data_IF_415691272896
#
_entry.id   IF_415691272896
#
_cell.length_a   1.000
_cell.length_b   1.000
_cell.length_c   1.000
_cell.angle_alpha   90.00
_cell.angle_beta   90.00
_cell.angle_gamma   90.00
#
_symmetry.space_group_name_H-M   'P 1'
#
loop_
_entity.id
_entity.type
_entity.pdbx_description
1 polymer ?
#
# COMPACT_ATOMS: atom_id res chain seq x y z
N UNK A 1 -10.12 27.74 -5.76
CA UNK A 1 -10.05 26.57 -5.87
C UNK A 1 -9.00 26.06 -5.99
N UNK A 2 -8.45 26.40 -6.92
CA UNK A 2 -6.97 25.39 -7.23
C UNK A 2 -5.53 25.57 -6.23
N UNK A 3 -5.50 27.11 -5.71
CA UNK A 3 -4.49 27.37 -4.44
C UNK A 3 -4.90 26.46 -3.37
N UNK A 4 -6.43 26.44 -2.83
CA UNK A 4 -6.60 25.35 -2.10
C UNK A 4 -6.88 24.15 -2.04
N UNK A 5 -6.94 23.62 -3.46
CA UNK A 5 -6.26 21.90 -3.36
C UNK A 5 -4.99 21.84 -3.41
N UNK A 6 -4.17 22.34 -4.19
CA UNK A 6 -2.94 22.36 -3.80
C UNK A 6 -2.33 22.62 -2.80
N UNK A 7 -3.07 23.15 -1.77
CA UNK A 7 -2.74 23.16 0.05
C UNK A 7 -2.80 21.98 0.95
N UNK A 8 -4.15 21.58 0.03
CA UNK A 8 -4.32 19.77 0.69
C UNK A 8 -3.18 18.88 0.12
N UNK A 9 -3.57 19.08 -1.27
CA UNK A 9 -2.57 17.80 -2.02
C UNK A 9 -1.03 17.62 -1.26
N UNK A 10 -0.75 19.07 -0.97
CA UNK A 10 1.03 18.90 -0.70
C UNK A 10 0.63 19.36 0.99
N UNK A 11 -0.36 18.91 1.89
CA UNK A 11 -0.25 18.93 3.22
C UNK A 11 0.46 17.06 3.18
N UNK A 12 1.32 17.38 4.31
CA UNK A 12 1.79 15.82 4.76
C UNK A 12 0.68 15.14 6.16
N UNK A 13 0.58 14.21 5.65
CA UNK A 13 -0.63 13.35 6.26
C UNK A 13 0.28 12.82 7.65
N UNK A 14 -0.52 12.32 8.67
CA UNK A 14 0.06 12.02 9.92
C UNK A 14 0.41 11.19 9.86
N UNK A 15 0.20 9.81 9.39
CA UNK A 15 0.70 8.65 9.22
C UNK A 15 -0.03 8.14 7.72
N UNK A 16 0.87 6.77 7.74
CA UNK A 16 0.64 6.08 6.30
C UNK A 16 -1.04 5.92 6.31
N UNK A 17 -1.93 5.51 4.87
CA UNK A 17 -2.97 4.91 4.96
C UNK A 17 -3.31 3.52 5.83
N UNK A 18 -2.55 2.58 5.44
CA UNK A 18 -1.99 1.42 6.04
C UNK A 18 -2.56 1.35 7.62
N UNK A 19 -2.06 2.98 8.25
CA UNK A 19 -2.15 3.11 10.00
C UNK A 19 -1.33 1.81 10.34
N UNK A 20 -1.60 1.77 11.43
CA UNK A 20 -1.05 0.71 12.89
C UNK A 20 -1.31 -0.83 12.85
N UNK A 21 -0.70 -1.71 13.26
CA UNK A 21 -0.45 -2.82 13.48
C UNK A 21 -1.53 -2.96 15.15
N UNK A 22 -3.27 -3.77 14.16
CA UNK A 22 -3.46 -3.72 16.16
C UNK A 22 -3.47 -5.26 17.06
N UNK A 23 -2.12 -5.52 16.67
CA UNK A 23 -1.51 -6.44 17.38
C UNK A 23 -0.34 -5.51 18.18
N UNK A 24 0.19 -5.35 17.47
CA UNK A 24 1.46 -4.23 18.19
C UNK A 24 1.48 -3.10 18.36
N UNK A 25 0.62 -2.41 17.77
CA UNK A 25 0.29 -0.42 17.82
C UNK A 25 1.30 -0.49 16.98
N UNK A 26 2.50 -1.01 16.24
CA UNK A 26 3.34 0.01 14.94
C UNK A 26 2.38 -0.15 13.82
N UNK A 27 3.46 0.95 12.89
CA UNK A 27 3.06 1.17 11.89
C UNK A 27 3.16 0.04 10.92
N UNK A 28 2.41 -0.21 10.12
CA UNK A 28 2.40 -0.91 9.15
C UNK A 28 2.93 -0.88 7.76
N UNK A 29 4.44 -1.84 7.81
CA UNK A 29 4.64 -1.52 6.38
C UNK A 29 3.95 -2.08 4.81
N UNK A 30 4.60 -1.50 3.90
CA UNK A 30 4.03 -1.69 2.68
C UNK A 30 3.91 -3.30 2.34
N UNK A 31 4.75 -4.22 3.27
CA UNK A 31 4.60 -5.53 3.16
C UNK A 31 3.68 -6.16 4.55
N UNK A 32 2.36 -6.70 3.98
CA UNK A 32 1.66 -7.44 5.60
C UNK A 32 0.72 -8.23 4.81
N UNK A 33 0.01 -9.03 5.80
CA UNK A 33 -0.90 -10.14 5.50
C UNK A 33 -2.22 -9.89 5.48
N UNK A 34 -3.19 -9.65 4.99
CA UNK A 34 -4.33 -9.60 5.16
C UNK A 34 -5.15 -11.30 5.45
N UNK A 35 -6.21 -11.31 6.87
CA UNK A 35 -6.80 -12.45 7.31
C UNK A 35 -8.03 -12.67 6.27
N UNK A 36 -8.62 -13.62 5.67
CA UNK A 36 -10.17 -14.05 5.02
C UNK A 36 -10.95 -13.89 6.00
N UNK A 37 -10.72 -14.36 7.29
CA UNK A 37 -11.80 -14.57 8.50
C UNK A 37 -12.19 -13.03 9.04
N UNK A 38 -11.29 -11.92 8.88
CA UNK A 38 -11.60 -10.80 9.62
C UNK A 38 -11.34 -9.49 8.85
N UNK A 39 -10.68 -10.03 7.88
CA UNK A 39 -9.92 -8.71 6.97
C UNK A 39 -9.32 -7.61 7.77
N UNK A 40 -8.52 -8.30 8.99
CA UNK A 40 -7.44 -7.27 9.16
C UNK A 40 -5.92 -7.28 8.65
N UNK A 41 -5.69 -6.28 8.34
CA UNK A 41 -4.62 -6.35 7.95
C UNK A 41 -3.25 -6.07 9.37
N UNK A 42 -2.43 -7.18 9.57
CA UNK A 42 -1.53 -6.89 10.52
C UNK A 42 -0.33 -7.22 10.02
N UNK A 43 0.70 -6.74 10.56
CA UNK A 43 2.39 -6.83 10.50
C UNK A 43 3.00 -8.25 10.30
N UNK A 44 3.48 -8.51 9.27
CA UNK A 44 4.31 -9.60 9.00
C UNK A 44 5.26 -10.19 10.14
N UNK A 45 5.67 -9.16 10.96
CA UNK A 45 6.34 -9.76 12.51
C UNK A 45 5.38 -10.14 13.63
N UNK A 46 3.80 -9.64 14.01
CA UNK A 46 2.85 -10.16 14.04
C UNK A 46 2.22 -11.58 14.21
N UNK A 47 2.25 -11.48 12.44
CA UNK A 47 1.93 -12.78 11.42
C UNK A 47 2.83 -14.11 11.68
N UNK A 48 4.21 -13.51 11.60
CA UNK A 48 5.20 -14.55 12.22
C UNK A 48 5.23 -15.21 13.56
N UNK A 49 5.43 -14.26 14.42
CA UNK A 49 5.65 -14.66 15.84
C UNK A 49 4.05 -15.47 16.19
N UNK A 50 3.22 -15.45 15.46
CA UNK A 50 1.72 -16.36 15.44
C UNK A 50 1.81 -17.85 14.99
N UNK A 51 2.35 -17.77 13.54
CA UNK A 51 3.05 -19.08 12.98
C UNK A 51 3.62 -19.63 13.86
N UNK A 52 4.91 -19.20 14.81
CA UNK A 52 5.68 -20.27 15.22
C UNK A 52 5.24 -20.97 16.71
N UNK A 53 4.17 -19.78 17.52
CA UNK A 53 3.59 -20.32 18.54
C UNK A 53 2.40 -21.82 18.28
N UNK A 54 1.51 -21.29 17.35
CA UNK A 54 1.17 -22.61 16.79
C UNK A 54 1.34 -23.50 16.04
N UNK A 55 0.83 -24.62 16.64
CA UNK A 55 1.55 -26.13 16.13
C UNK A 55 0.52 -26.31 14.81
N UNK A 56 0.90 -26.92 13.72
CA UNK A 56 0.62 -26.94 12.79
C UNK A 56 -1.37 -27.85 12.59
N UNK A 57 -1.70 -28.15 14.11
CA UNK A 57 -2.94 -28.52 13.85
C UNK A 57 -4.01 -27.82 14.70
N UNK A 58 -3.47 -26.41 15.53
CA UNK A 58 -3.98 -25.16 15.73
C UNK A 58 -3.89 -23.64 15.50
N UNK A 59 -3.40 -24.22 14.08
CA UNK A 59 -3.62 -22.38 13.55
C UNK A 59 -4.86 -21.98 13.53
N UNK A 60 -4.72 -20.40 14.21
CA UNK A 60 -5.71 -19.47 14.49
C UNK A 60 -5.54 -18.34 13.46
N UNK A 61 -5.83 -17.63 13.58
CA UNK A 61 -6.25 -16.17 12.80
C UNK A 61 -5.45 -15.38 14.20
N UNK A 62 -4.16 -14.46 13.88
CA UNK A 62 -3.34 -13.77 15.05
C UNK A 62 -4.18 -12.99 15.60
N UNK A 63 -5.45 -12.44 14.96
CA UNK A 63 -6.54 -11.18 15.20
C UNK A 63 -7.48 -11.57 16.23
N UNK A 64 -8.50 -12.39 15.18
CA UNK A 64 -9.76 -12.56 15.69
C UNK A 64 -9.70 -14.16 15.86
N UNK A 65 -8.35 -15.69 16.04
CA UNK A 65 -8.39 -16.29 16.66
C UNK A 65 -9.23 -17.42 16.13
N UNK A 66 -10.26 -16.97 14.90
CA UNK A 66 -10.95 -18.15 14.44
C UNK A 66 -9.96 -18.83 13.69
N UNK A 67 -10.30 -20.55 12.94
CA UNK A 67 -9.39 -21.09 12.86
C UNK A 67 -8.29 -20.98 11.36
N UNK A 68 -7.38 -21.01 10.67
CA UNK A 68 -7.30 -20.60 9.30
C UNK A 68 -7.89 -22.04 8.77
N UNK A 69 -8.27 -21.29 7.48
CA UNK A 69 -9.02 -22.11 6.22
C UNK A 69 -7.92 -23.65 6.19
N UNK A 70 -8.26 -24.89 5.91
CA UNK A 70 -7.91 -25.67 5.26
C UNK A 70 -8.12 -26.11 4.36
N UNK A 71 -8.93 -25.75 3.54
CA UNK A 71 -9.59 -25.57 1.92
C UNK A 71 -9.78 -24.45 1.31
N UNK A 72 -9.54 -24.78 0.07
CA UNK A 72 -10.02 -23.22 -0.83
C UNK A 72 -11.77 -22.96 -0.48
N UNK A 73 -12.62 -23.85 0.05
CA UNK A 73 -14.40 -23.93 0.06
C UNK A 73 -14.14 -22.96 1.26
N UNK A 74 -13.60 -23.45 2.40
CA UNK A 74 -13.61 -22.38 3.89
C UNK A 74 -12.61 -21.17 3.47
N UNK A 75 -11.65 -20.80 2.65
CA UNK A 75 -11.73 -19.59 2.28
C UNK A 75 -12.41 -19.16 2.04
N UNK A 76 -12.84 -18.97 0.52
CA UNK A 76 -14.02 -18.79 -0.19
C UNK A 76 -15.35 -18.42 0.65
N UNK A 77 -15.54 -19.23 1.80
CA UNK A 77 -16.73 -19.21 2.28
C UNK A 77 -16.12 -17.95 3.38
N UNK A 78 -15.39 -17.70 3.87
CA UNK A 78 -14.98 -16.50 4.70
C UNK A 78 -14.87 -15.16 4.11
N UNK A 79 -13.99 -15.46 2.66
CA UNK A 79 -14.32 -14.13 1.90
C UNK A 79 -15.84 -13.87 1.43
N UNK A 80 -16.80 -14.74 1.09
CA UNK A 80 -18.29 -14.53 0.38
C UNK A 80 -18.90 -13.66 1.50
N UNK A 81 -18.80 -13.95 2.88
CA UNK A 81 -19.35 -13.68 4.27
C UNK A 81 -18.43 -12.07 4.14
N UNK A 82 -17.30 -11.80 3.82
CA UNK A 82 -17.07 -10.43 4.04
C UNK A 82 -17.17 -9.33 3.12
N UNK A 83 -17.52 -10.41 1.62
CA UNK A 83 -17.93 -9.74 0.60
C UNK A 83 -19.59 -9.17 0.80
N UNK A 84 -20.11 -9.92 1.10
CA UNK A 84 -21.65 -9.62 1.58
C UNK A 84 -22.18 -8.84 2.64
N UNK A 85 -21.10 -8.50 3.97
CA UNK A 85 -20.47 -7.53 4.57
C UNK A 85 -20.61 -6.04 3.84
N UNK A 86 -19.88 -6.41 2.95
CA UNK A 86 -19.58 -4.89 2.09
C UNK A 86 -18.19 -4.29 3.19
N UNK A 87 -17.22 -5.40 2.99
CA UNK A 87 -15.65 -4.92 3.54
C UNK A 87 -14.83 -4.62 2.95
N UNK A 88 -14.36 -3.83 3.35
CA UNK A 88 -13.65 -2.78 2.17
C UNK A 88 -12.37 -3.78 1.50
N UNK A 89 -11.87 -4.05 2.77
CA UNK A 89 -10.72 -4.96 2.19
C UNK A 89 -10.82 -6.19 0.59
N UNK A 90 -12.26 -7.29 1.49
CA UNK A 90 -12.64 -8.10 0.83
C UNK A 90 -13.12 -7.35 -1.07
N UNK A 91 -14.04 -6.56 -1.14
CA UNK A 91 -14.12 -5.65 -2.29
C UNK A 91 -13.56 -5.22 -3.11
N UNK A 92 -11.99 -4.81 -2.66
CA UNK A 92 -10.41 -4.83 -3.00
C UNK A 92 -10.04 -5.90 -3.79
N UNK A 93 -9.94 -7.12 -2.68
CA UNK A 93 -9.51 -8.37 -3.57
C UNK A 93 -10.05 -8.67 -4.48
N UNK A 94 -11.56 -8.69 -4.46
CA UNK A 94 -12.39 -9.18 -5.29
C UNK A 94 -11.72 -8.68 -7.04
N UNK A 95 -12.03 -7.28 -6.94
CA UNK A 95 -11.93 -6.34 -8.08
C UNK A 95 -10.30 -6.48 -8.38
N UNK A 96 -9.31 -6.79 -7.79
CA UNK A 96 -8.07 -7.32 -8.01
C UNK A 96 -8.36 -8.75 -8.56
N UNK A 97 -8.78 -9.77 -8.55
CA UNK A 97 -9.20 -11.04 -8.84
C UNK A 97 -9.66 -10.89 -10.44
N UNK A 98 -10.96 -10.03 -10.19
CA UNK A 98 -11.52 -9.97 -11.48
C UNK A 98 -10.70 -9.13 -12.72
N UNK A 99 -9.69 -7.70 -12.14
CA UNK A 99 -8.93 -7.37 -12.84
C UNK A 99 -7.64 -8.68 -13.76
N UNK A 100 -7.28 -9.28 -12.73
CA UNK A 100 -6.28 -10.70 -13.10
C UNK A 100 -7.28 -11.16 -13.91
N UNK A 101 -8.38 -11.76 -14.00
CA UNK A 101 -8.45 -12.33 -15.14
C UNK A 101 -9.41 -11.89 -16.32
N UNK A 102 -8.87 -10.61 -16.00
CA UNK A 102 -9.07 -9.37 -17.62
C UNK A 102 -10.76 -8.87 -17.64
N UNK A 103 -11.48 -9.24 -16.45
CA UNK A 103 -12.64 -8.66 -16.28
C UNK A 103 -13.07 -6.86 -15.65
N UNK A 104 -12.23 -6.01 -16.24
CA UNK A 104 -11.88 -5.32 -16.30
C UNK A 104 -13.31 -4.06 -15.75
N UNK A 105 -14.70 -4.66 -16.25
CA UNK A 105 -15.86 -4.14 -15.66
C UNK A 105 -16.40 -4.47 -14.14
N UNK A 106 -16.53 -5.87 -14.19
CA UNK A 106 -16.46 -6.15 -12.39
C UNK A 106 -15.10 -5.47 -11.63
N UNK A 107 -14.43 -5.43 -11.99
CA UNK A 107 -13.01 -4.65 -11.20
C UNK A 107 -13.30 -3.42 -11.13
N UNK A 108 -13.84 -2.43 -11.88
CA UNK A 108 -14.35 -1.38 -12.02
C UNK A 108 -15.03 -1.24 -10.97
N UNK A 109 -15.97 -1.87 -10.82
CA UNK A 109 -17.42 -1.78 -10.04
C UNK A 109 -16.99 -2.14 -8.05
N UNK A 110 -16.17 -3.36 -8.29
CA UNK A 110 -15.41 -3.96 -6.90
C UNK A 110 -14.71 -3.01 -6.53
N UNK A 111 -14.15 -2.10 -7.25
CA UNK A 111 -13.06 -1.22 -6.72
C UNK A 111 -13.69 0.38 -6.57
N UNK A 112 -14.48 0.51 -7.00
CA UNK A 112 -15.93 1.52 -6.84
C UNK A 112 -16.26 1.46 -5.39
N UNK A 113 -17.31 0.45 -5.32
CA UNK A 113 -17.72 -0.05 -4.12
C UNK A 113 -16.21 0.21 -2.71
N UNK A 114 -15.28 -0.33 -2.68
CA UNK A 114 -14.23 -0.33 -2.07
C UNK A 114 -13.33 1.35 -1.58
N UNK A 115 -13.59 1.84 -2.62
CA UNK A 115 -13.31 3.36 -2.39
C UNK A 115 -14.53 4.45 -1.59
N UNK A 116 -15.82 3.90 -2.45
CA UNK A 116 -16.60 4.43 -1.35
C UNK A 116 -16.91 4.57 0.16
N UNK A 117 -16.12 3.05 0.56
CA UNK A 117 -15.96 2.51 1.85
C UNK A 117 -14.61 3.52 2.17
N UNK A 118 -14.17 4.29 1.86
CA UNK A 118 -12.36 4.35 2.20
C UNK A 118 -11.64 3.57 2.33
N UNK A 119 -11.66 2.63 0.86
CA UNK A 119 -10.39 2.25 0.78
C UNK A 119 -10.14 3.10 -0.19
N UNK A 120 -8.21 3.45 0.33
CA UNK A 120 -7.30 4.00 -0.29
C UNK A 120 -6.86 3.53 -1.70
N UNK A 121 -6.50 1.97 -1.73
CA UNK A 121 -5.62 1.41 -2.41
C UNK A 121 -6.89 1.21 -3.98
N UNK A 122 -8.22 1.04 -3.61
CA UNK A 122 -9.24 0.65 -4.66
C UNK A 122 -9.00 2.05 -5.18
N UNK A 123 -9.08 3.61 -4.84
CA UNK A 123 -8.92 4.82 -5.26
C UNK A 123 -7.94 4.59 -6.24
N UNK A 124 -6.67 4.33 -5.36
CA UNK A 124 -5.24 4.42 -6.49
C UNK A 124 -6.14 3.44 -8.06
N UNK A 125 -6.06 2.22 -7.65
CA UNK A 125 -6.48 1.39 -8.87
C UNK A 125 -7.24 2.03 -9.90
N UNK A 126 -8.54 2.41 -9.33
CA UNK A 126 -9.35 3.32 -10.36
C UNK A 126 -8.56 4.08 -11.35
N UNK A 127 -7.56 4.88 -10.50
CA UNK A 127 -7.04 6.03 -11.19
C UNK A 127 -5.79 5.22 -12.73
N UNK A 128 -5.42 3.86 -12.37
CA UNK A 128 -4.61 3.31 -13.26
C UNK A 128 -5.97 2.47 -14.42
N UNK A 129 -7.26 2.40 -14.07
CA UNK A 129 -8.12 2.11 -14.74
C UNK A 129 -8.22 3.27 -16.03
N UNK A 130 -8.79 4.39 -15.46
CA UNK A 130 -9.14 5.38 -15.86
C UNK A 130 -7.61 6.30 -16.94
N UNK A 131 -6.29 5.65 -16.62
CA UNK A 131 -5.59 5.88 -17.61
C UNK A 131 -5.39 5.05 -18.35
N UNK A 132 -5.78 3.53 -18.53
CA UNK A 132 -5.49 2.60 -19.21
C UNK A 132 -6.56 2.61 -20.28
N UNK A 133 -7.78 3.17 -20.14
CA UNK A 133 -9.12 2.83 -20.43
C UNK A 133 -9.46 1.58 -20.52
N UNK A 134 -9.56 0.63 -18.86
CA UNK A 134 -9.86 -0.16 -18.46
C UNK A 134 -11.04 -0.51 -18.55
N UNK A 135 -12.37 -1.32 -18.76
CA UNK A 135 -13.33 -1.44 -17.97
C UNK A 135 -14.00 -0.13 -18.15
N UNK A 136 -13.29 0.88 -18.25
CA UNK A 136 -13.90 2.24 -18.71
C UNK A 136 -13.33 3.33 -19.42
N UNK A 137 -14.30 4.39 -19.99
CA UNK A 137 -13.36 4.72 -21.11
C UNK A 137 -12.21 5.65 -20.60
N UNK A 138 -10.94 5.69 -21.40
CA UNK A 138 -9.70 6.29 -20.66
C UNK A 138 -10.03 7.78 -21.01
N UNK A 139 -9.77 8.26 -19.72
CA UNK A 139 -10.05 9.90 -18.84
C UNK A 139 -8.96 10.67 -18.01
N UNK A 140 -8.39 10.87 -18.73
CA UNK A 140 -6.79 11.62 -17.86
C UNK A 140 -7.33 12.74 -16.63
N UNK A 141 -8.50 13.47 -16.78
CA UNK A 141 -8.96 14.32 -15.74
C UNK A 141 -9.65 13.33 -14.59
N UNK A 142 -10.23 12.34 -14.79
CA UNK A 142 -10.13 11.13 -13.70
C UNK A 142 -9.27 10.87 -12.96
N UNK A 143 -8.09 10.10 -14.21
CA UNK A 143 -6.89 9.94 -13.44
C UNK A 143 -6.37 10.89 -12.49
N UNK A 144 -6.17 11.51 -12.75
CA UNK A 144 -5.56 13.00 -11.87
C UNK A 144 -6.37 13.03 -10.57
N UNK A 145 -7.49 13.22 -10.62
CA UNK A 145 -8.28 13.71 -9.90
C UNK A 145 -8.29 12.19 -8.51
N UNK A 146 -8.73 10.82 -9.02
CA UNK A 146 -8.30 10.02 -8.45
C UNK A 146 -6.97 9.64 -7.64
N UNK A 147 -5.51 9.79 -8.10
CA UNK A 147 -4.61 9.79 -7.65
C UNK A 147 -4.34 11.12 -6.81
N UNK A 148 -4.60 12.28 -6.72
CA UNK A 148 -4.65 13.03 -5.86
C UNK A 148 -5.54 13.01 -5.10
N UNK A 149 -7.01 12.19 -4.74
CA UNK A 149 -7.52 11.96 -3.52
C UNK A 149 -6.79 10.75 -2.81
N UNK A 150 -6.09 10.03 -3.25
CA UNK A 150 -5.44 8.93 -3.06
C UNK A 150 -3.82 9.17 -2.42
N UNK A 151 -3.38 10.33 -3.25
CA UNK A 151 -2.70 11.06 -2.50
C UNK A 151 -2.57 11.63 -0.83
N UNK A 152 -3.70 12.47 -1.38
CA UNK A 152 -4.01 13.14 -0.26
C UNK A 152 -4.49 12.59 1.27
N UNK A 153 -5.06 11.22 1.16
CA UNK A 153 -5.37 9.97 1.94
C UNK A 153 -4.06 9.48 2.47
N UNK A 154 -2.65 9.87 1.82
CA UNK A 154 -1.56 8.65 2.11
C UNK A 154 -0.72 7.91 1.33
N UNK A 155 -1.45 7.97 0.65
CA UNK A 155 -0.86 6.62 -0.47
C UNK A 155 -0.13 7.33 -1.03
N UNK A 156 1.10 6.53 -0.65
CA UNK A 156 2.92 6.19 -1.55
C UNK A 156 2.78 6.33 -3.11
N UNK A 157 1.96 5.25 -3.13
CA UNK A 157 2.01 5.02 -5.05
C UNK A 157 1.18 6.16 -5.78
N UNK A 158 0.02 6.69 -5.50
CA UNK A 158 -0.10 7.59 -5.89
C UNK A 158 0.79 8.93 -6.01
N UNK A 159 1.23 9.37 -4.81
CA UNK A 159 2.36 10.28 -5.03
C UNK A 159 3.42 10.04 -5.95
N UNK A 160 3.72 8.76 -5.63
CA UNK A 160 5.26 8.12 -6.77
C UNK A 160 4.57 8.46 -8.27
N UNK A 161 3.20 8.27 -8.84
CA UNK A 161 2.66 8.46 -9.80
C UNK A 161 2.59 9.70 -10.13
N UNK A 162 2.19 10.49 -9.26
CA UNK A 162 1.68 12.31 -9.31
C UNK A 162 2.87 12.54 -9.50
N UNK A 163 4.08 12.53 -8.98
CA UNK A 163 5.60 13.04 -9.03
C UNK A 163 5.87 12.64 -10.48
N UNK A 164 6.26 11.43 -11.21
CA UNK A 164 6.39 10.76 -12.21
C UNK A 164 6.04 11.48 -13.51
N UNK A 165 4.58 11.34 -13.52
CA UNK A 165 3.48 12.61 -14.47
C UNK A 165 3.58 14.36 -14.78
N UNK A 166 3.82 14.66 -13.55
CA UNK A 166 4.25 15.91 -13.17
C UNK A 166 5.35 16.34 -13.78
N UNK A 167 6.24 15.37 -13.69
CA UNK A 167 7.76 15.82 -14.49
C UNK A 167 7.91 15.29 -16.08
N UNK A 168 7.00 14.35 -16.34
CA UNK A 168 6.93 14.06 -17.66
C UNK A 168 5.59 14.18 -18.85
N UNK A 169 4.86 14.62 -17.91
CA UNK A 169 3.40 15.19 -18.69
C UNK A 169 3.58 16.74 -18.72
N UNK A 170 3.76 17.40 -17.54
CA UNK A 170 3.85 18.86 -17.33
C UNK A 170 5.01 19.41 -17.08
N UNK A 171 6.23 18.88 -17.08
CA UNK A 171 7.40 19.30 -17.28
C UNK A 171 7.26 19.96 -15.69
N UNK A 172 6.61 20.00 -14.64
CA UNK A 172 6.37 20.62 -12.94
C UNK A 172 7.33 20.04 -12.15
N UNK A 173 8.61 20.26 -12.41
CA UNK A 173 9.93 19.65 -11.38
C UNK A 173 9.54 19.89 -10.24
N UNK A 174 8.73 20.97 -9.88
CA UNK A 174 8.89 21.12 -8.25
C UNK A 174 7.57 21.31 -7.66
N UNK A 175 6.66 20.52 -8.18
CA UNK A 175 5.21 19.39 -8.07
C UNK A 175 5.97 18.17 -7.55
N UNK A 176 6.40 17.52 -8.55
CA UNK A 176 7.26 16.47 -8.79
C UNK A 176 8.26 16.31 -7.41
N UNK A 177 9.01 17.11 -6.84
CA UNK A 177 10.05 17.22 -5.87
C UNK A 177 9.01 17.09 -4.59
N UNK A 178 8.04 17.98 -4.11
CA UNK A 178 7.23 18.09 -3.13
C UNK A 178 5.96 16.54 -2.95
N UNK A 179 5.28 15.99 -4.44
CA UNK A 179 5.25 14.24 -3.99
C UNK A 179 6.12 13.31 -3.33
N UNK A 180 7.52 13.67 -4.18
CA UNK A 180 8.49 12.77 -3.58
C UNK A 180 8.50 12.73 -2.01
N UNK A 181 9.08 14.25 -1.68
CA UNK A 181 9.42 14.47 -0.20
C UNK A 181 8.38 14.01 0.60
N UNK A 182 6.81 14.19 0.21
CA UNK A 182 6.03 13.34 1.14
C UNK A 182 5.77 11.75 0.97
N UNK A 183 5.93 11.53 0.02
CA UNK A 183 6.37 9.78 0.08
C UNK A 183 7.68 9.56 1.09
N UNK A 184 8.48 10.23 0.94
CA UNK A 184 9.35 9.74 1.38
C UNK A 184 9.62 10.16 3.46
N UNK A 185 9.09 11.04 3.75
CA UNK A 185 8.31 11.29 4.91
C UNK A 185 7.77 10.20 5.07
N UNK A 186 6.97 9.43 4.90
CA UNK A 186 5.85 8.26 5.19
C UNK A 186 6.71 6.78 4.69
N UNK A 187 8.06 7.31 4.71
CA UNK A 187 8.49 5.79 4.89
C UNK A 187 8.97 4.65 3.53
N UNK A 188 8.25 5.05 2.33
CA UNK A 188 8.90 5.30 0.92
C UNK A 188 10.42 4.89 0.02
N UNK A 189 10.62 4.16 0.18
CA UNK A 189 11.83 4.09 0.02
C UNK A 189 12.02 3.99 -1.92
N UNK A 190 11.22 3.95 -2.38
CA UNK A 190 11.06 3.99 -3.96
C UNK A 190 11.01 5.69 -4.32
N UNK A 191 10.26 6.37 -3.43
CA UNK A 191 10.64 8.12 -3.62
C UNK A 191 11.56 8.31 -3.02
N UNK A 192 12.11 7.91 -1.99
CA UNK A 192 13.91 7.81 -1.54
C UNK A 192 14.80 7.62 -2.28
N UNK A 193 15.06 6.86 -3.07
CA UNK A 193 15.29 6.85 -4.24
C UNK A 193 15.78 8.01 -5.10
N UNK A 194 13.86 8.14 -6.00
CA UNK A 194 13.78 8.97 -6.57
C UNK A 194 14.18 10.00 -6.28
N UNK A 195 13.81 10.82 -5.05
CA UNK A 195 14.30 12.36 -4.28
C UNK A 195 16.05 12.29 -4.21
N UNK A 196 16.61 10.88 -4.17
CA UNK A 196 18.07 11.82 -4.31
C UNK A 196 18.55 11.63 -5.82
N UNK A 197 17.91 11.32 -6.58
CA UNK A 197 18.00 11.73 -7.88
C UNK A 197 17.74 12.94 -8.46
N UNK A 198 16.60 13.59 -7.71
CA UNK A 198 16.45 14.87 -8.11
C UNK A 198 17.44 15.64 -7.15
N UNK A 199 18.24 15.04 -6.09
CA UNK A 199 19.24 15.98 -5.27
C UNK A 199 20.37 16.17 -5.97
N UNK A 200 20.63 15.20 -6.59
CA UNK A 200 21.84 14.89 -7.70
C UNK A 200 21.87 15.66 -9.09
N UNK A 201 20.74 16.17 -9.44
CA UNK A 201 20.04 16.75 -10.48
C UNK A 201 20.08 18.20 -9.73
N UNK A 202 20.29 18.52 -8.80
CA UNK A 202 20.31 19.83 -8.12
C UNK A 202 18.54 20.33 -8.20
N UNK A 203 17.69 19.08 -8.38
CA UNK A 203 16.06 19.81 -8.57
C UNK A 203 15.32 19.93 -6.99
N UNK A 204 16.57 19.58 -5.68
CA UNK A 204 16.38 19.48 -4.44
C UNK A 204 17.16 20.35 -3.89
N UNK A 205 17.17 21.27 -2.73
CA UNK A 205 18.72 21.32 -1.90
C UNK A 205 18.53 20.60 -0.87
N UNK A 206 19.83 20.50 -0.13
CA UNK A 206 20.58 19.87 0.54
C UNK A 206 19.58 19.78 2.30
N UNK A 207 18.96 21.05 2.89
CA UNK A 207 18.30 20.68 3.25
C UNK A 207 17.26 20.18 3.56
N UNK A 208 16.25 20.63 2.60
CA UNK A 208 15.19 19.66 2.25
C UNK A 208 15.74 18.21 1.87
N UNK A 209 16.62 17.81 1.37
CA UNK A 209 17.06 16.13 1.17
C UNK A 209 17.29 15.66 2.57
N UNK A 210 17.83 16.22 3.75
CA UNK A 210 18.19 15.70 4.64
C UNK A 210 16.89 15.63 6.04
N UNK A 211 16.10 16.85 5.76
CA UNK A 211 15.01 16.85 6.42
C UNK A 211 14.28 15.87 5.96
N UNK A 212 13.85 15.03 4.72
CA UNK A 212 13.39 13.93 4.62
C UNK A 212 13.85 12.86 4.37
N UNK A 213 15.03 12.85 4.64
CA UNK A 213 15.94 11.62 4.87
C UNK A 213 15.67 11.25 6.40
N UNK A 214 16.05 12.23 7.39
CA UNK A 214 16.13 12.24 8.56
C UNK A 214 14.07 11.26 8.85
N UNK A 215 13.20 11.96 8.22
CA UNK A 215 11.73 11.72 8.09
C UNK A 215 11.81 10.36 8.03
N UNK A 216 12.06 10.30 6.57
CA UNK A 216 12.18 8.80 6.11
C UNK A 216 12.50 7.31 7.45
N UNK A 217 13.90 7.52 7.53
CA UNK A 217 14.32 6.90 8.51
C UNK A 217 13.67 6.78 9.76
N UNK A 218 13.41 7.62 10.75
CA UNK A 218 12.25 7.99 12.05
C UNK A 218 11.20 7.16 11.46
N UNK A 219 10.65 6.93 10.44
CA UNK A 219 9.08 5.98 9.89
C UNK A 219 9.81 4.17 10.52
N UNK A 220 10.84 4.40 9.23
CA UNK A 220 11.51 2.62 9.10
C UNK A 220 11.76 2.12 10.42
N UNK A 221 12.50 3.38 11.39
CA UNK A 221 12.78 3.15 12.76
C UNK A 221 11.63 2.91 13.97
N UNK A 222 9.93 3.36 13.37
CA UNK A 222 9.22 3.66 14.51
C UNK A 222 8.41 1.62 13.67
N UNK A 223 9.00 1.59 12.65
CA UNK A 223 8.48 0.26 11.95
C UNK A 223 9.39 -0.95 12.29
N UNK A 224 10.26 -0.93 13.10
CA UNK A 224 11.24 -2.05 13.66
C UNK A 224 10.65 -2.52 14.91
N UNK A 225 10.68 -4.12 15.10
CA UNK A 225 10.51 -5.03 16.26
C UNK A 225 11.29 -5.87 15.76
N UNK A 226 11.65 -6.65 17.03
CA UNK A 226 12.21 -8.22 17.15
C UNK A 226 11.64 -8.78 16.47
N UNK A 227 10.40 -9.21 16.64
CA UNK A 227 9.40 -10.16 15.42
C UNK A 227 9.37 -9.44 14.13
N UNK A 228 9.54 -8.78 13.47
CA UNK A 228 9.61 -8.23 12.20
C UNK A 228 10.88 -8.47 11.38
N UNK A 229 12.70 -8.31 12.32
CA UNK A 229 13.72 -8.90 11.94
C UNK A 229 13.84 -10.26 12.18
N UNK A 230 13.17 -10.85 12.86
CA UNK A 230 13.52 -12.43 13.02
C UNK A 230 12.65 -12.75 11.71
N UNK A 231 11.66 -12.26 11.22
CA UNK A 231 10.84 -12.80 9.95
C UNK A 231 11.47 -12.28 8.84
N UNK A 232 11.92 -11.17 8.66
CA UNK A 232 13.06 -11.00 7.57
C UNK A 232 14.23 -11.71 7.14
N UNK A 233 14.95 -12.01 8.32
CA UNK A 233 16.03 -12.72 8.74
C UNK A 233 15.95 -14.30 8.32
N UNK A 234 14.33 -14.90 8.61
CA UNK A 234 14.00 -16.23 7.89
C UNK A 234 13.37 -16.27 6.70
N UNK A 235 12.78 -14.78 6.01
CA UNK A 235 12.76 -14.85 4.87
C UNK A 235 14.29 -14.80 3.82
N UNK A 236 14.92 -14.19 4.47
CA UNK A 236 16.69 -14.45 3.55
C UNK A 236 17.32 -14.90 3.64
N UNK A 237 17.08 -16.07 5.12
CA UNK A 237 17.89 -17.70 5.13
C UNK A 237 16.60 -18.43 3.72
N UNK A 238 15.46 -18.10 3.74
CA UNK A 238 14.91 -19.35 2.69
C UNK A 238 15.22 -18.85 1.33
N UNK A 239 15.28 -17.44 0.43
CA UNK A 239 15.78 -17.06 -0.71
C UNK A 239 17.47 -17.71 -0.79
N UNK A 240 18.18 -17.71 0.04
CA UNK A 240 19.63 -17.72 -0.05
C UNK A 240 19.53 -19.28 -0.23
N UNK A 241 18.31 -20.26 1.04
CA UNK A 241 18.74 -21.72 0.68
C UNK A 241 18.14 -22.69 -0.62
N UNK A 242 16.58 -21.59 -1.08
CA UNK A 242 16.37 -21.72 -2.20
C UNK A 242 17.16 -21.13 -3.54
N UNK A 243 18.30 -20.54 -3.65
CA UNK A 243 18.70 -20.08 -4.56
C UNK A 243 20.07 -20.87 -4.73
N UNK A 244 20.56 -21.85 -3.70
CA UNK A 244 21.67 -22.55 -3.60
C UNK A 244 21.53 -24.28 -4.35
N UNK A 245 20.03 -24.56 -3.85
CA UNK A 245 19.31 -25.96 -3.91
C UNK A 245 18.57 -26.30 -5.66
N UNK A 246 19.19 -25.47 -6.13
CA UNK A 246 18.49 -25.45 -7.85
C UNK A 246 19.88 -25.52 -8.85
N UNK A 247 20.75 -25.84 -8.10
CA UNK A 247 21.80 -25.61 -9.83
C UNK A 247 22.42 -27.47 -9.67
#
# INVERSE_FOLDING_TARGET
>A
AAELRDEILFKQPESSYLGDCPICFLPISVEFFVQSCCSKMICDGCSYANAIRETKERQACPFCRHPVPTSKEELDKNHNKRLAANDPIALLQMGTSCHQEGDYESSFDYWTKAAELGNVDAIYLLSLLYRDGRGVEKNEGKEWYQLEEAAIAGHVGARFTLAHNEKTRCGRTDRAVKHLIIATNLGCDYSMRALQQCHENGEVDDDKFTAALHAHQAVVDAMNSPQREEQANFERYLKEWFCVGNG
#
